data_IF_891803746481
#
_entry.id   IF_891803746481
#
_cell.length_a   1.000
_cell.length_b   1.000
_cell.length_c   1.000
_cell.angle_alpha   90.00
_cell.angle_beta   90.00
_cell.angle_gamma   90.00
#
_symmetry.space_group_name_H-M   'P 1'
#
loop_
_entity.id
_entity.type
_entity.pdbx_description
1 polymer ?
#
# COMPACT_ATOMS: atom_id res chain seq x y z
N UNK A 1 12.81 -38.74 26.75
CA UNK A 1 13.08 -36.95 27.44
C UNK A 1 14.37 -36.57 26.29
N UNK A 2 14.25 -35.29 26.05
CA UNK A 2 14.87 -34.68 24.96
C UNK A 2 14.61 -34.04 23.88
N UNK A 3 13.38 -33.82 23.89
CA UNK A 3 12.28 -32.52 23.34
C UNK A 3 12.41 -31.09 23.85
N UNK A 4 13.01 -30.04 23.15
CA UNK A 4 13.26 -28.92 23.68
C UNK A 4 14.85 -28.64 23.70
N UNK A 5 15.44 -28.33 22.14
CA UNK A 5 17.37 -27.62 22.05
C UNK A 5 16.94 -26.88 20.74
N UNK A 6 16.05 -26.36 20.20
CA UNK A 6 15.97 -25.81 18.70
C UNK A 6 15.26 -24.34 19.05
N UNK A 7 15.15 -23.75 20.03
CA UNK A 7 14.26 -22.09 19.78
C UNK A 7 15.25 -21.46 19.53
N UNK A 8 16.51 -21.43 20.61
CA UNK A 8 17.75 -20.36 21.05
C UNK A 8 19.08 -20.28 19.94
N UNK A 9 18.87 -21.23 19.22
CA UNK A 9 20.19 -20.42 18.12
C UNK A 9 19.25 -19.72 17.25
N UNK A 10 18.49 -19.85 16.45
CA UNK A 10 17.64 -19.25 15.85
C UNK A 10 17.58 -17.68 16.20
N UNK A 11 17.27 -17.05 17.23
CA UNK A 11 16.91 -15.90 17.48
C UNK A 11 18.45 -15.55 17.80
N UNK A 12 19.21 -15.81 18.34
CA UNK A 12 20.86 -15.34 18.30
C UNK A 12 20.96 -15.28 17.06
N UNK A 13 20.72 -15.71 16.12
CA UNK A 13 21.31 -15.60 14.32
C UNK A 13 20.16 -14.51 14.05
N UNK A 14 19.17 -14.01 14.48
CA UNK A 14 18.04 -13.12 13.69
C UNK A 14 18.65 -11.90 14.63
N UNK A 15 18.93 -11.61 15.37
CA UNK A 15 19.76 -10.60 16.82
C UNK A 15 21.01 -9.92 16.14
N UNK A 16 21.92 -11.50 15.60
CA UNK A 16 23.19 -10.73 14.83
C UNK A 16 23.17 -10.33 13.76
N UNK A 17 22.41 -10.69 12.78
CA UNK A 17 22.18 -9.94 11.51
C UNK A 17 20.98 -8.94 11.85
N UNK A 18 20.33 -8.68 12.54
CA UNK A 18 19.91 -6.99 12.76
C UNK A 18 21.10 -6.00 13.21
N UNK A 19 21.68 -6.93 14.59
CA UNK A 19 22.91 -5.69 14.82
C UNK A 19 23.75 -5.61 13.90
N UNK A 20 24.12 -6.59 12.69
CA UNK A 20 25.35 -6.15 11.62
C UNK A 20 24.65 -5.40 10.60
N UNK A 21 23.28 -5.48 10.84
CA UNK A 21 22.73 -4.58 9.21
C UNK A 21 22.76 -3.32 9.69
N UNK A 22 22.62 -2.89 10.75
CA UNK A 22 22.37 -1.58 11.83
C UNK A 22 23.83 -0.89 12.22
N UNK A 23 25.26 -1.73 11.70
CA UNK A 23 26.68 -1.55 11.81
C UNK A 23 26.88 -1.20 10.59
N UNK A 24 27.88 0.51 10.93
CA UNK A 24 28.02 0.71 9.16
C UNK A 24 29.47 -0.02 8.90
N UNK A 25 29.99 -0.61 9.40
CA UNK A 25 30.99 -1.08 9.22
C UNK A 25 30.77 -2.62 8.87
N UNK A 26 29.78 -3.27 9.59
CA UNK A 26 29.44 -4.78 9.35
C UNK A 26 28.31 -5.07 8.68
N UNK A 27 27.91 -4.07 8.40
CA UNK A 27 26.94 -4.28 7.21
C UNK A 27 27.28 -4.52 5.95
N UNK A 28 28.29 -4.64 5.45
CA UNK A 28 28.95 -5.15 4.36
C UNK A 28 29.71 -6.26 4.29
N UNK A 29 29.44 -6.82 5.47
CA UNK A 29 29.92 -8.48 5.74
C UNK A 29 28.84 -9.36 5.27
N UNK A 30 27.65 -8.84 5.56
CA UNK A 30 26.68 -9.40 5.10
C UNK A 30 26.49 -10.02 3.50
N UNK A 31 26.03 -11.27 3.53
CA UNK A 31 26.35 -12.06 2.32
C UNK A 31 25.00 -11.89 1.36
N UNK A 32 25.16 -12.01 0.13
CA UNK A 32 23.70 -11.53 -0.93
C UNK A 32 22.96 -12.65 -0.51
N UNK A 33 22.70 -14.01 -0.21
CA UNK A 33 22.25 -14.65 0.47
C UNK A 33 21.76 -14.66 1.88
N UNK A 34 22.29 -13.98 2.64
CA UNK A 34 21.92 -13.66 4.01
C UNK A 34 20.86 -12.83 4.42
N UNK A 35 20.98 -11.75 3.21
CA UNK A 35 20.35 -10.42 3.52
C UNK A 35 18.94 -10.65 3.73
N UNK A 36 17.97 -11.75 2.53
CA UNK A 36 16.68 -11.61 3.06
C UNK A 36 16.00 -12.04 4.42
N UNK A 37 16.84 -12.96 4.58
CA UNK A 37 16.91 -13.10 6.44
C UNK A 37 16.86 -12.18 7.15
N UNK A 38 17.58 -11.21 7.09
CA UNK A 38 18.75 -9.96 7.65
C UNK A 38 17.64 -8.44 7.66
N UNK A 39 16.67 -9.00 6.36
CA UNK A 39 15.65 -7.54 6.37
C UNK A 39 14.49 -8.25 7.12
N UNK A 40 14.22 -9.80 7.19
CA UNK A 40 13.33 -9.85 8.47
C UNK A 40 13.43 -9.84 9.76
N UNK A 41 15.10 -10.29 10.42
CA UNK A 41 15.08 -9.59 11.24
C UNK A 41 15.40 -8.48 11.69
N UNK A 42 15.63 -7.29 10.83
CA UNK A 42 15.34 -6.14 11.14
C UNK A 42 13.82 -5.29 11.47
N UNK A 43 12.84 -6.10 10.31
CA UNK A 43 11.77 -5.70 10.76
C UNK A 43 11.18 -6.17 12.05
N UNK A 44 11.81 -7.52 12.46
CA UNK A 44 10.87 -7.75 13.96
C UNK A 44 11.60 -6.86 15.17
N UNK A 45 12.80 -6.79 14.66
CA UNK A 45 13.43 -6.20 16.20
C UNK A 45 12.85 -4.61 16.56
N UNK A 46 12.38 -4.39 15.00
CA UNK A 46 11.91 -3.20 15.14
C UNK A 46 10.86 -2.71 16.24
N UNK A 47 10.03 -3.83 16.34
CA UNK A 47 8.85 -4.29 17.48
C UNK A 47 7.77 -2.88 17.85
N UNK A 48 7.52 -2.13 16.69
CA UNK A 48 6.80 -0.82 16.77
C UNK A 48 7.45 0.43 17.40
N UNK A 49 8.48 0.56 17.24
CA UNK A 49 9.61 1.22 17.71
C UNK A 49 9.45 2.09 16.43
N UNK A 50 9.33 3.71 16.34
CA UNK A 50 9.06 4.30 15.08
C UNK A 50 10.89 4.67 15.12
N UNK A 51 11.36 4.92 15.97
CA UNK A 51 12.70 5.29 15.24
C UNK A 51 13.67 4.42 14.55
N UNK A 52 13.68 2.64 15.02
CA UNK A 52 13.98 1.98 14.54
C UNK A 52 13.38 1.81 13.23
N UNK A 53 12.23 1.95 12.88
CA UNK A 53 11.33 1.63 11.55
C UNK A 53 11.69 2.59 10.58
N UNK A 54 12.59 3.71 10.82
CA UNK A 54 13.42 4.68 10.02
C UNK A 54 14.56 4.16 9.99
N UNK A 55 15.09 3.41 10.40
CA UNK A 55 16.68 3.23 10.17
C UNK A 55 16.48 1.90 9.24
N UNK A 56 15.57 1.50 9.36
CA UNK A 56 15.05 0.10 8.55
C UNK A 56 14.57 0.52 6.96
N UNK A 57 14.77 1.90 6.98
CA UNK A 57 15.04 2.44 5.04
C UNK A 57 16.04 2.19 4.84
N UNK A 58 17.24 3.04 5.72
CA UNK A 58 18.68 2.80 4.63
C UNK A 58 19.06 1.68 4.93
N UNK A 59 18.82 0.75 5.83
CA UNK A 59 19.19 -1.31 5.35
C UNK A 59 18.23 -1.48 4.15
N UNK A 60 16.94 -0.99 4.22
CA UNK A 60 16.56 -1.50 2.84
C UNK A 60 17.21 -0.84 1.62
N UNK A 61 17.88 -0.38 1.14
CA UNK A 61 18.08 0.41 -0.10
C UNK A 61 19.40 -0.67 -0.39
N UNK A 62 20.45 -0.87 0.83
CA UNK A 62 21.48 -1.41 0.76
C UNK A 62 21.22 -2.74 0.42
N UNK A 63 19.83 -3.48 0.83
CA UNK A 63 19.25 -4.71 0.44
C UNK A 63 18.69 -4.83 -0.74
N UNK A 64 18.50 -3.67 -1.00
CA UNK A 64 18.03 -3.35 -2.70
C UNK A 64 19.05 -3.73 -3.70
N UNK A 65 20.18 -2.59 -3.28
CA UNK A 65 21.55 -2.83 -4.59
C UNK A 65 21.88 -4.09 -3.94
N UNK A 66 22.41 -4.61 -3.07
CA UNK A 66 22.70 -6.03 -2.98
C UNK A 66 22.06 -7.30 -3.60
N UNK A 67 20.68 -6.99 -3.73
CA UNK A 67 20.23 -8.28 -4.29
C UNK A 67 19.31 -8.06 -5.52
N UNK A 68 18.68 -9.40 -5.64
CA UNK A 68 18.00 -9.42 -7.09
C UNK A 68 16.13 -9.18 -7.25
N UNK A 69 15.56 -8.66 -8.17
CA UNK A 69 14.60 -8.37 -7.94
C UNK A 69 13.51 -9.35 -7.54
N UNK A 70 14.43 -10.97 -8.11
CA UNK A 70 13.76 -12.54 -7.87
C UNK A 70 13.94 -12.89 -6.14
N UNK A 71 15.05 -12.32 -5.74
CA UNK A 71 15.17 -12.45 -4.39
C UNK A 71 14.33 -11.39 -3.47
N UNK A 72 14.00 -10.46 -3.65
CA UNK A 72 13.53 -9.40 -2.62
C UNK A 72 12.28 -10.60 -2.91
N UNK A 73 11.77 -10.24 -4.03
CA UNK A 73 10.21 -11.26 -4.45
C UNK A 73 10.09 -12.22 -3.29
N UNK A 74 10.86 -13.10 -3.55
CA UNK A 74 10.54 -14.18 -2.22
C UNK A 74 11.13 -14.06 -1.20
N UNK A 75 11.94 -13.00 -0.61
CA UNK A 75 11.97 -12.38 0.92
C UNK A 75 10.14 -11.75 0.91
N UNK A 76 10.02 -11.33 0.67
CA UNK A 76 8.51 -10.30 0.77
C UNK A 76 7.22 -11.74 1.08
N UNK A 77 7.43 -12.48 -0.29
CA UNK A 77 6.65 -13.55 0.13
C UNK A 77 7.07 -14.46 1.29
N UNK A 78 8.16 -15.11 1.99
CA UNK A 78 8.21 -15.48 3.31
C UNK A 78 8.13 -14.49 4.28
N UNK A 79 8.62 -13.65 4.42
CA UNK A 79 7.84 -12.75 4.93
C UNK A 79 6.31 -12.43 5.35
N UNK A 80 5.64 -12.09 4.62
CA UNK A 80 4.10 -11.85 4.46
C UNK A 80 3.42 -13.33 5.09
N UNK A 81 4.04 -14.84 4.99
CA UNK A 81 4.04 -16.09 5.26
C UNK A 81 4.47 -16.04 7.46
N UNK A 82 5.15 -15.41 7.27
CA UNK A 82 5.27 -15.87 8.42
C UNK A 82 4.87 -14.44 9.59
N UNK A 83 4.39 -13.55 8.87
CA UNK A 83 3.46 -12.35 9.74
C UNK A 83 2.17 -13.11 9.81
N UNK A 84 1.76 -13.65 8.66
CA UNK A 84 0.11 -14.46 8.19
C UNK A 84 -0.25 -15.35 9.88
N UNK A 85 1.40 -15.87 9.88
CA UNK A 85 1.34 -16.79 10.83
C UNK A 85 1.32 -16.48 12.52
N UNK A 86 1.75 -15.40 12.91
CA UNK A 86 1.42 -14.55 14.13
C UNK A 86 0.57 -13.68 13.89
N UNK A 87 -0.03 -13.95 13.00
CA UNK A 87 -1.59 -13.14 13.41
C UNK A 87 -1.54 -11.52 13.20
N UNK A 88 -0.51 -10.92 12.04
CA UNK A 88 -0.22 -9.56 11.74
C UNK A 88 0.71 -8.83 12.41
N UNK A 89 1.61 -9.66 13.52
CA UNK A 89 2.24 -9.04 14.46
C UNK A 89 3.88 -9.66 13.24
N UNK A 90 4.55 -7.78 13.78
CA UNK A 90 5.63 -7.96 13.05
C UNK A 90 4.93 -7.18 11.27
N UNK A 91 4.18 -6.45 11.46
CA UNK A 91 3.38 -6.16 9.75
C UNK A 91 3.81 -5.00 9.81
N UNK A 92 4.98 -4.12 10.23
CA UNK A 92 5.42 -2.97 9.98
C UNK A 92 6.61 -3.07 9.55
N UNK A 93 7.41 -4.61 9.36
CA UNK A 93 8.52 -4.71 8.46
C UNK A 93 8.46 -4.40 7.38
N UNK A 94 6.84 -4.45 6.66
CA UNK A 94 6.69 -4.96 5.55
C UNK A 94 6.81 -3.25 4.70
N UNK A 95 7.02 -2.24 5.36
CA UNK A 95 6.62 -0.24 5.02
C UNK A 95 7.90 0.10 4.51
N UNK A 96 9.26 -0.37 4.86
CA UNK A 96 10.41 -0.40 3.64
C UNK A 96 10.13 -1.10 2.65
N UNK A 97 9.79 -2.31 2.43
CA UNK A 97 9.28 -2.76 0.95
C UNK A 97 8.33 -2.48 0.03
N UNK A 98 7.51 -1.67 0.86
CA UNK A 98 6.54 -0.60 0.02
C UNK A 98 6.80 0.96 -0.35
N UNK A 99 7.93 1.26 0.51
CA UNK A 99 8.34 2.51 0.39
C UNK A 99 9.81 2.88 -0.59
N UNK A 100 10.40 2.56 -0.52
CA UNK A 100 11.73 2.16 -0.80
C UNK A 100 11.97 1.06 -1.87
N UNK A 101 11.04 -0.04 -1.95
CA UNK A 101 11.09 -0.95 -3.43
C UNK A 101 11.21 -0.02 -4.44
N UNK A 102 12.73 -0.22 -5.14
CA UNK A 102 12.54 0.45 -6.65
C UNK A 102 11.44 -0.43 -7.97
N UNK A 103 11.21 -1.35 -7.68
CA UNK A 103 10.10 -2.37 -8.84
C UNK A 103 8.99 -2.28 -8.33
N UNK A 104 8.33 -1.12 -8.67
CA UNK A 104 6.92 -0.90 -8.67
C UNK A 104 5.96 -1.96 -8.46
N UNK A 105 5.87 -3.08 -9.16
CA UNK A 105 4.87 -4.20 -8.84
C UNK A 105 5.08 -4.73 -7.32
N UNK A 106 6.38 -4.69 -6.58
CA UNK A 106 6.64 -5.18 -5.95
C UNK A 106 6.67 -4.23 -5.01
N UNK A 107 6.56 -2.83 -4.71
CA UNK A 107 5.97 -2.28 -3.97
C UNK A 107 4.99 -1.92 -3.80
N UNK A 108 3.99 -1.96 -4.37
CA UNK A 108 2.43 -2.39 -5.00
C UNK A 108 2.16 -3.55 -3.60
N UNK A 109 2.58 -4.42 -4.40
CA UNK A 109 2.31 -5.58 -3.62
C UNK A 109 2.84 -5.94 -1.61
N UNK A 110 3.83 -5.41 -1.24
CA UNK A 110 4.26 -5.14 0.02
C UNK A 110 3.24 -4.49 0.48
N UNK A 111 2.75 -2.68 0.23
CA UNK A 111 1.86 -2.26 0.13
C UNK A 111 0.20 -2.56 0.93
N UNK A 112 0.25 -3.47 -0.25
CA UNK A 112 -1.21 -4.33 -0.31
C UNK A 112 -0.84 -5.48 1.17
N UNK A 113 0.29 -5.79 1.73
CA UNK A 113 0.47 -6.56 2.25
C UNK A 113 0.21 -6.05 3.78
N UNK A 114 0.64 -4.83 3.60
CA UNK A 114 0.35 -3.79 5.08
C UNK A 114 -1.12 -3.71 5.14
N UNK A 115 -1.38 -3.34 4.01
CA UNK A 115 -3.18 -2.66 4.42
C UNK A 115 -4.01 -4.23 4.72
N UNK A 116 -3.53 -5.40 4.21
CA UNK A 116 -4.04 -7.08 4.32
C UNK A 116 -3.98 -7.60 5.80
N UNK A 117 -2.54 -7.34 6.17
CA UNK A 117 -1.95 -7.94 7.49
C UNK A 117 -2.08 -7.22 8.70
N UNK A 118 -2.12 -5.73 8.62
CA UNK A 118 -1.85 -5.13 9.55
C UNK A 118 -2.43 -5.78 10.75
N UNK A 119 -2.11 -5.73 11.95
CA UNK A 119 -2.86 -6.17 13.28
C UNK A 119 -3.70 -4.71 14.08
N UNK A 120 -4.43 -4.54 13.80
CA UNK A 120 -5.79 -4.05 14.44
C UNK A 120 -5.34 -3.28 15.77
N UNK A 121 -5.21 -1.72 16.20
CA UNK A 121 -5.17 -1.28 17.23
C UNK A 121 -6.51 -1.24 18.09
N UNK A 122 -6.56 -1.14 18.83
CA UNK A 122 -7.49 -0.78 19.83
C UNK A 122 -8.62 0.32 19.54
N UNK A 123 -8.21 1.57 18.76
CA UNK A 123 -8.42 2.73 18.26
C UNK A 123 -8.37 2.64 16.95
N UNK A 124 -7.78 1.98 16.14
CA UNK A 124 -7.01 1.85 14.79
C UNK A 124 -7.51 0.30 13.99
N UNK A 125 -8.70 0.04 13.39
CA UNK A 125 -9.11 -0.91 13.10
C UNK A 125 -8.66 -1.16 12.22
N UNK A 126 -8.36 -0.15 10.87
CA UNK A 126 -7.10 -0.49 9.90
C UNK A 126 -5.98 0.17 9.68
N UNK A 127 -5.30 -0.34 11.23
CA UNK A 127 -3.76 0.27 11.38
C UNK A 127 -3.06 0.38 9.86
N UNK A 128 -2.83 -0.40 9.03
CA UNK A 128 -2.16 -0.57 7.62
C UNK A 128 -2.66 0.26 6.78
N UNK A 129 -3.75 0.43 6.89
CA UNK A 129 -4.69 1.68 6.08
C UNK A 129 -3.78 3.31 6.41
N UNK A 130 -4.17 3.13 8.06
CA UNK A 130 -3.58 4.25 8.54
C UNK A 130 -2.06 5.14 8.07
N UNK A 131 -1.53 4.31 8.26
CA UNK A 131 -0.33 4.53 8.58
C UNK A 131 0.73 4.30 6.71
N UNK A 132 0.07 3.92 5.51
CA UNK A 132 0.09 4.15 4.44
C UNK A 132 -0.33 5.57 4.58
N UNK A 133 -1.57 5.99 4.59
CA UNK A 133 -1.80 7.14 4.24
C UNK A 133 -1.01 8.61 5.16
N UNK A 134 -0.63 8.05 6.37
CA UNK A 134 0.22 8.61 7.07
C UNK A 134 1.42 9.41 6.51
N UNK A 135 1.97 8.14 5.74
CA UNK A 135 3.23 8.29 4.90
C UNK A 135 2.61 8.86 3.47
N UNK A 136 1.87 9.03 2.90
CA UNK A 136 1.94 9.28 1.58
C UNK A 136 1.70 11.26 2.16
N UNK A 137 1.17 11.60 3.57
CA UNK A 137 1.22 12.69 4.19
C UNK A 137 2.29 13.19 4.18
N UNK A 138 3.58 12.46 4.99
CA UNK A 138 4.29 12.66 5.84
C UNK A 138 5.32 12.67 4.90
N UNK A 139 6.10 11.76 3.76
CA UNK A 139 6.91 11.86 3.27
C UNK A 139 7.01 12.55 1.88
N UNK A 140 7.28 12.95 1.37
CA UNK A 140 7.19 13.89 0.15
C UNK A 140 7.55 13.01 -1.02
N UNK A 141 8.17 11.81 -0.56
CA UNK A 141 8.32 11.10 -1.89
C UNK A 141 7.88 9.97 -1.49
N UNK A 142 6.69 9.79 -0.92
CA UNK A 142 6.36 8.59 -0.91
C UNK A 142 5.32 8.21 -2.26
N UNK A 143 5.81 6.80 -2.63
CA UNK A 143 5.55 6.12 -4.18
C UNK A 143 4.16 6.06 -3.92
N UNK A 144 3.24 6.36 -5.42
CA UNK A 144 1.99 6.39 -5.63
C UNK A 144 1.41 4.59 -5.14
N UNK A 145 2.81 3.64 -5.58
CA UNK A 145 1.74 2.45 -5.03
C UNK A 145 1.44 2.41 -3.88
N UNK A 146 1.60 3.08 -2.70
CA UNK A 146 1.10 2.99 -1.69
C UNK A 146 -0.24 3.38 -1.69
N UNK A 147 -0.69 4.51 -2.31
CA UNK A 147 -2.13 4.85 -2.80
C UNK A 147 -2.81 3.85 -3.19
N UNK A 148 -2.03 3.32 -4.27
CA UNK A 148 -3.09 2.21 -5.29
C UNK A 148 -3.22 1.05 -4.01
N UNK A 149 -2.31 0.59 -3.77
CA UNK A 149 -2.49 -0.22 -2.81
C UNK A 149 -4.25 0.16 -1.13
N UNK A 150 -4.07 1.04 -1.34
CA UNK A 150 -5.42 1.81 -0.39
C UNK A 150 -6.65 1.49 -1.24
N UNK A 151 -6.42 1.98 -2.26
CA UNK A 151 -7.46 1.97 -3.10
C UNK A 151 -8.20 1.33 -3.69
N UNK A 152 -7.10 0.02 -4.03
CA UNK A 152 -7.16 -1.24 -4.42
C UNK A 152 -8.00 -2.14 -3.38
N UNK A 153 -8.51 -1.73 -2.12
CA UNK A 153 -8.97 -2.50 -1.22
C UNK A 153 -10.56 -2.43 -1.46
N UNK A 154 -11.09 -1.10 -2.60
CA UNK A 154 -12.60 -1.04 -2.59
C UNK A 154 -13.70 -1.15 -2.16
N UNK A 155 -13.17 -0.64 -0.18
CA UNK A 155 -13.81 -0.83 0.82
C UNK A 155 -13.81 0.27 1.46
N UNK A 156 -15.05 1.30 1.49
CA UNK A 156 -15.77 2.60 1.43
C UNK A 156 -15.34 2.68 2.86
N UNK A 157 -15.16 1.64 3.88
CA UNK A 157 -14.83 1.90 5.86
C UNK A 157 -12.95 2.94 5.50
N UNK A 158 -12.42 2.93 4.38
CA UNK A 158 -11.37 3.32 4.41
C UNK A 158 -11.46 5.00 3.92
N UNK A 159 -12.44 5.58 3.47
CA UNK A 159 -12.62 6.80 2.64
C UNK A 159 -12.43 7.96 4.09
N UNK A 160 -12.91 7.94 5.04
CA UNK A 160 -12.53 8.46 6.28
C UNK A 160 -11.20 8.57 6.87
N UNK A 161 -10.42 7.53 6.32
CA UNK A 161 -8.53 7.57 6.84
C UNK A 161 -8.46 8.37 5.65
N UNK A 162 -8.94 8.58 4.21
CA UNK A 162 -8.42 9.31 3.01
C UNK A 162 -8.02 11.19 3.53
N UNK A 163 -8.74 11.27 4.39
CA UNK A 163 -9.23 12.65 4.47
C UNK A 163 -7.97 13.60 4.93
N UNK A 164 -6.91 13.54 5.14
CA UNK A 164 -5.92 13.82 5.50
C UNK A 164 -5.21 14.49 3.77
N UNK A 165 -5.26 13.61 3.10
CA UNK A 165 -4.83 13.53 1.55
C UNK A 165 -5.26 14.88 1.01
N UNK A 166 -6.66 14.99 1.43
CA UNK A 166 -7.35 16.11 0.34
C UNK A 166 -6.61 17.64 1.05
N UNK A 167 -5.89 17.54 1.71
CA UNK A 167 -4.88 19.02 2.83
C UNK A 167 -3.79 18.84 1.65
N UNK A 168 -3.31 18.25 0.57
CA UNK A 168 -2.40 18.19 0.50
C UNK A 168 -2.12 19.11 -0.81
N UNK A 169 -0.58 19.78 -0.83
CA UNK A 169 -0.22 20.96 -1.87
C UNK A 169 -1.39 19.86 -3.20
N UNK A 170 -1.65 20.72 -4.00
CA UNK A 170 -2.10 20.47 -5.26
C UNK A 170 -1.04 20.02 -6.39
N UNK A 171 0.14 20.67 -6.00
CA UNK A 171 1.20 19.42 -7.21
C UNK A 171 1.35 18.47 -6.74
N UNK A 172 1.77 18.07 -5.30
CA UNK A 172 1.66 16.32 -4.84
C UNK A 172 0.24 16.00 -5.03
N UNK A 173 -0.93 16.35 -5.31
CA UNK A 173 -2.33 15.65 -5.68
C UNK A 173 -1.97 15.43 -7.14
N UNK A 174 -1.62 16.69 -8.26
CA UNK A 174 -0.95 16.49 -9.56
C UNK A 174 -0.73 14.94 -9.63
N UNK A 175 0.66 14.64 -9.05
CA UNK A 175 1.82 13.81 -9.06
C UNK A 175 1.23 12.67 -8.61
N UNK A 176 0.06 12.20 -7.66
CA UNK A 176 -0.63 11.44 -7.01
C UNK A 176 -1.72 10.40 -8.37
N UNK A 177 -2.33 11.49 -8.72
CA UNK A 177 -3.35 11.13 -9.98
C UNK A 177 -2.78 10.95 -11.58
N UNK A 178 -1.88 11.97 -11.56
CA UNK A 178 -0.85 11.37 -12.95
C UNK A 178 -0.64 9.89 -13.11
N UNK A 179 0.20 9.49 -11.55
CA UNK A 179 0.66 7.99 -11.51
C UNK A 179 -0.57 6.87 -11.03
N UNK A 180 -1.73 7.55 -11.17
CA UNK A 180 -2.67 6.39 -10.77
C UNK A 180 -2.83 5.29 -11.27
N UNK A 181 -3.03 3.96 -11.05
CA UNK A 181 -2.74 2.75 -11.88
C UNK A 181 -3.99 1.82 -11.15
N UNK A 182 -4.53 2.35 -10.24
CA UNK A 182 -5.97 1.82 -9.67
C UNK A 182 -7.33 1.28 -10.29
N UNK A 183 -7.83 -0.02 -10.15
CA UNK A 183 -8.78 -0.17 -10.95
C UNK A 183 -9.79 0.15 -10.33
N UNK A 184 -10.76 0.84 -11.37
CA UNK A 184 -12.10 1.90 -11.02
C UNK A 184 -12.57 0.75 -9.79
N UNK A 185 -13.34 1.18 -9.14
CA UNK A 185 -14.02 1.43 -7.81
C UNK A 185 -14.65 1.76 -7.31
N UNK A 186 -15.70 1.85 -6.16
CA UNK A 186 -16.44 2.85 -5.77
C UNK A 186 -15.65 3.53 -4.98
N UNK A 187 -14.46 3.23 -4.01
CA UNK A 187 -13.58 3.84 -3.02
C UNK A 187 -12.59 4.71 -3.99
N UNK A 188 -12.19 4.22 -4.81
CA UNK A 188 -10.65 4.95 -5.92
C UNK A 188 -11.51 6.25 -6.94
N UNK A 189 -12.77 5.81 -7.14
CA UNK A 189 -13.38 6.69 -8.11
C UNK A 189 -14.13 7.96 -7.31
N UNK A 190 -14.37 7.75 -6.04
CA UNK A 190 -14.75 8.65 -4.83
C UNK A 190 -13.93 9.42 -4.20
N UNK A 191 -12.19 8.99 -4.22
CA UNK A 191 -11.16 9.58 -3.73
C UNK A 191 -10.79 10.29 -5.20
N UNK A 192 -10.78 10.27 -6.39
CA UNK A 192 -10.85 11.41 -7.44
C UNK A 192 -11.62 12.43 -7.06
N UNK A 193 -12.81 12.50 -7.16
CA UNK A 193 -14.10 13.14 -6.77
C UNK A 193 -13.98 13.98 -5.81
N UNK A 194 -13.36 13.67 -4.40
CA UNK A 194 -13.08 14.36 -3.63
C UNK A 194 -11.97 15.10 -3.53
N UNK A 195 -10.68 14.85 -4.39
CA UNK A 195 -10.01 15.44 -4.67
C UNK A 195 -10.53 17.10 -5.76
N UNK A 196 -11.23 16.52 -6.31
CA UNK A 196 -11.82 17.64 -7.64
C UNK A 196 -12.67 18.59 -6.80
N UNK A 197 -12.99 18.10 -5.39
CA UNK A 197 -14.03 18.83 -4.73
C UNK A 197 -13.09 19.63 -3.95
N UNK A 198 -12.11 19.52 -3.41
CA UNK A 198 -11.29 19.99 -2.94
C UNK A 198 -10.69 21.31 -3.24
N UNK A 199 -10.03 20.66 -4.77
CA UNK A 199 -8.65 21.46 -5.63
C UNK A 199 -9.43 21.13 -6.81
N UNK A 200 -10.41 22.62 -7.38
CA UNK A 200 -10.97 22.42 -8.40
C UNK A 200 -9.88 23.12 -9.78
N UNK A 201 -8.89 23.39 -9.20
CA UNK A 201 -7.63 23.43 -10.37
C UNK A 201 -7.39 21.97 -11.07
N UNK A 202 -7.38 21.35 -10.26
CA UNK A 202 -6.63 19.84 -10.96
C UNK A 202 -8.05 19.40 -11.75
N UNK A 203 -8.98 19.87 -12.31
CA UNK A 203 -9.94 19.56 -13.21
C UNK A 203 -9.66 18.43 -14.37
N UNK A 204 -8.16 18.76 -15.19
CA UNK A 204 -7.89 18.11 -15.66
C UNK A 204 -7.44 17.40 -15.59
N UNK A 205 -6.17 16.76 -14.79
CA UNK A 205 -5.69 15.54 -13.80
C UNK A 205 -6.92 14.87 -13.54
N UNK A 206 -7.66 14.99 -12.78
CA UNK A 206 -9.28 14.59 -12.37
C UNK A 206 -9.72 13.59 -13.68
N UNK A 207 -9.85 14.31 -14.42
CA UNK A 207 -10.57 13.81 -15.50
C UNK A 207 -9.85 12.74 -16.44
N UNK A 208 -8.51 13.09 -17.13
CA UNK A 208 -6.92 12.20 -17.22
C UNK A 208 -7.13 10.71 -16.05
N UNK A 209 -7.37 11.39 -14.93
CA UNK A 209 -7.22 9.68 -14.22
C UNK A 209 -8.42 8.87 -14.24
N UNK A 210 -9.79 9.36 -14.30
CA UNK A 210 -10.75 8.70 -14.80
C UNK A 210 -10.76 7.95 -15.81
N UNK A 211 -10.14 8.77 -17.04
CA UNK A 211 -10.01 8.44 -17.98
C UNK A 211 -9.12 6.85 -18.48
N UNK A 212 -7.82 7.18 -17.59
CA UNK A 212 -6.76 6.42 -17.60
C UNK A 212 -7.42 4.81 -16.90
N UNK A 213 -8.18 4.90 -16.08
CA UNK A 213 -8.91 4.09 -14.61
C UNK A 213 -9.65 3.03 -14.98
N UNK A 214 -10.67 4.09 -16.22
CA UNK A 214 -12.22 3.38 -16.91
C UNK A 214 -12.02 2.31 -17.79
N UNK A 215 -10.49 2.41 -18.61
CA UNK A 215 -10.47 0.97 -19.36
C UNK A 215 -9.91 -0.33 -18.42
N UNK A 216 -9.82 0.15 -17.45
CA UNK A 216 -9.03 -1.38 -16.36
C UNK A 216 -10.06 -2.41 -15.75
N UNK A 217 -11.51 -1.96 -15.81
CA UNK A 217 -12.44 -2.99 -15.25
C UNK A 217 -13.41 -2.69 -15.81
N UNK A 218 -14.52 -3.90 -16.64
CA UNK A 218 -15.81 -3.78 -17.08
C UNK A 218 -16.48 -3.89 -16.00
N UNK A 219 -16.57 -4.17 -14.79
CA UNK A 219 -17.15 -3.83 -13.38
C UNK A 219 -16.34 -2.85 -12.49
N UNK A 220 -17.54 -1.57 -12.24
CA UNK A 220 -17.01 -1.00 -10.95
C UNK A 220 -17.54 -1.50 -9.60
N UNK A 221 -16.63 -2.11 -8.80
CA UNK A 221 -17.43 -2.49 -7.68
C UNK A 221 -17.01 -1.73 -6.13
N UNK A 222 -18.15 -2.39 -5.50
CA UNK A 222 -17.96 -1.97 -3.99
C UNK A 222 -17.90 -3.17 -3.19
N UNK A 223 -16.78 -3.23 -2.45
CA UNK A 223 -16.70 -4.34 -1.67
C UNK A 223 -16.24 -4.35 -0.14
N UNK A 224 -16.58 -5.17 0.64
CA UNK A 224 -16.52 -5.61 1.80
C UNK A 224 -15.28 -6.27 1.94
N UNK A 225 -14.13 -6.14 2.16
CA UNK A 225 -12.98 -6.80 2.54
C UNK A 225 -12.57 -7.61 3.81
N UNK A 226 -12.49 -8.88 4.31
CA UNK A 226 -11.99 -9.50 5.68
C UNK A 226 -11.06 -8.63 5.66
N UNK A 227 -10.67 -7.58 6.59
CA UNK A 227 -9.38 -7.29 7.22
C UNK A 227 -9.47 -7.07 8.82
N UNK A 228 -8.22 -7.65 9.45
CA UNK A 228 -6.89 -8.48 8.94
C UNK A 228 -7.29 -9.28 8.71
N UNK A 229 -6.55 -9.89 6.94
CA UNK A 229 -6.72 -11.03 6.15
C UNK A 229 -6.84 -12.28 6.80
N UNK A 230 -5.89 -12.56 8.08
CA UNK A 230 -5.38 -13.48 8.93
C UNK A 230 -6.12 -14.41 10.12
N UNK A 231 -7.40 -13.07 10.07
CA UNK A 231 -8.43 -13.28 11.23
C UNK A 231 -9.52 -14.30 10.39
N UNK A 232 -9.39 -14.90 9.19
CA UNK A 232 -10.44 -15.93 8.32
C UNK A 232 -9.64 -17.04 7.84
N UNK A 233 -10.35 -17.90 8.20
CA UNK A 233 -9.88 -19.05 7.42
C UNK A 233 -10.04 -18.66 6.08
N UNK A 234 -10.89 -18.57 5.38
CA UNK A 234 -10.92 -18.11 3.97
C UNK A 234 -10.82 -16.23 4.18
N UNK A 235 -10.33 -15.28 3.96
CA UNK A 235 -10.46 -13.89 3.34
C UNK A 235 -10.89 -13.71 1.69
N UNK A 236 -12.08 -13.93 1.85
CA UNK A 236 -13.06 -13.81 0.10
C UNK A 236 -13.06 -12.58 0.49
N UNK A 237 -13.24 -11.45 -0.63
CA UNK A 237 -13.42 -9.99 -0.91
C UNK A 237 -15.27 -10.63 -1.10
N UNK A 238 -16.44 -9.70 0.18
CA UNK A 238 -17.75 -10.10 -0.72
C UNK A 238 -18.02 -8.86 -1.36
N UNK A 239 -18.63 -8.84 -2.36
CA UNK A 239 -19.07 -7.75 -3.27
C UNK A 239 -20.55 -7.26 -2.81
N UNK A 240 -20.35 -5.83 -2.19
CA UNK A 240 -21.76 -5.41 -1.97
C UNK A 240 -22.48 -5.01 -3.17
N UNK A 241 -22.11 -4.25 -4.05
CA UNK A 241 -23.19 -3.84 -5.40
C UNK A 241 -21.57 -3.66 -6.17
N UNK A 242 -22.44 -3.60 -7.40
CA UNK A 242 -21.70 -3.60 -9.12
C UNK A 242 -22.26 -2.91 -9.95
N UNK A 243 -21.85 -1.97 -10.80
CA UNK A 243 -21.94 -1.07 -11.60
C UNK A 243 -21.63 -1.42 -13.13
N UNK A 244 -22.15 -1.16 -14.03
CA UNK A 244 -21.07 -0.96 -15.21
C UNK A 244 -20.65 0.04 -15.28
N UNK A 245 -19.94 0.54 -16.39
CA UNK A 245 -18.98 1.51 -16.27
C UNK A 245 -19.97 3.16 -16.95
N UNK A 246 -21.13 2.46 -17.71
CA UNK A 246 -21.81 3.77 -17.90
C UNK A 246 -23.06 3.85 -16.68
N UNK A 247 -23.49 2.61 -16.09
CA UNK A 247 -24.42 3.34 -14.72
C UNK A 247 -23.39 3.97 -13.70
N UNK A 248 -22.40 3.49 -13.75
CA UNK A 248 -21.12 4.29 -12.86
C UNK A 248 -21.10 5.82 -12.97
N UNK A 249 -20.67 5.94 -14.40
CA UNK A 249 -20.40 7.54 -14.71
C UNK A 249 -21.91 8.26 -14.35
N UNK A 250 -23.22 7.95 -14.34
CA UNK A 250 -24.50 8.80 -14.01
C UNK A 250 -24.34 8.88 -12.70
N UNK A 251 -23.69 7.70 -12.07
CA UNK A 251 -23.82 8.19 -10.56
C UNK A 251 -22.49 9.33 -10.18
N UNK A 252 -21.34 9.74 -10.86
CA UNK A 252 -20.34 10.37 -11.22
C UNK A 252 -20.98 11.92 -11.41
N UNK A 253 -21.42 11.97 -12.37
CA UNK A 253 -21.93 12.87 -13.55
C UNK A 253 -22.57 14.35 -12.38
N UNK A 254 -23.57 13.81 -11.22
CA UNK A 254 -23.81 15.23 -10.31
C UNK A 254 -22.53 15.64 -9.81
N UNK A 255 -21.65 15.38 -9.83
CA UNK A 255 -20.22 15.56 -9.22
C UNK A 255 -19.32 16.24 -9.93
N UNK A 256 -19.33 15.82 -11.47
CA UNK A 256 -18.41 15.87 -12.72
C UNK A 256 -19.24 17.54 -13.17
N UNK A 257 -20.40 17.29 -13.67
CA UNK A 257 -20.51 18.44 -14.19
C UNK A 257 -20.45 19.45 -13.71
N UNK A 258 -20.73 20.24 -12.59
CA UNK A 258 -20.20 21.62 -11.70
C UNK A 258 -18.74 21.19 -12.23
N UNK A 259 -17.76 20.67 -12.18
CA UNK A 259 -16.44 20.89 -11.86
C UNK A 259 -15.71 21.11 -13.17
N UNK A 260 -16.15 20.08 -13.96
CA UNK A 260 -15.68 20.25 -15.16
C UNK A 260 -16.04 20.25 -16.47
N UNK A 261 -15.73 20.75 -17.72
CA UNK A 261 -15.54 21.72 -18.91
C UNK A 261 -16.60 20.64 -19.77
N UNK A 262 -17.18 21.29 -20.50
CA UNK A 262 -18.10 20.48 -21.66
C UNK A 262 -17.15 19.10 -22.63
N UNK A 263 -15.83 19.23 -22.93
CA UNK A 263 -14.74 18.82 -23.56
C UNK A 263 -14.46 17.29 -22.87
N UNK A 264 -13.70 17.87 -21.31
CA UNK A 264 -13.46 16.93 -20.48
C UNK A 264 -14.38 15.97 -19.80
N UNK A 265 -15.79 16.45 -19.58
CA UNK A 265 -16.92 16.18 -19.42
C UNK A 265 -16.88 14.53 -20.13
N UNK A 266 -17.17 15.33 -21.51
CA UNK A 266 -17.47 14.27 -22.70
C UNK A 266 -16.53 13.54 -23.10
N UNK A 267 -15.01 13.23 -22.62
CA UNK A 267 -14.06 12.56 -22.68
C UNK A 267 -14.21 11.45 -21.60
N UNK A 268 -14.12 11.88 -20.17
CA UNK A 268 -14.58 10.97 -19.08
C UNK A 268 -16.15 9.88 -19.41
N UNK A 269 -16.66 10.76 -20.31
CA UNK A 269 -18.56 10.22 -20.57
C UNK A 269 -17.84 8.92 -21.57
N UNK A 270 -17.11 9.07 -22.65
CA UNK A 270 -16.13 8.03 -23.96
C UNK A 270 -15.39 7.11 -22.94
N UNK A 271 -14.77 7.57 -21.87
CA UNK A 271 -14.11 6.18 -21.13
C UNK A 271 -14.83 5.35 -20.52
N UNK A 272 -15.86 5.60 -19.59
CA UNK A 272 -16.55 4.60 -19.40
C UNK A 272 -18.14 4.47 -20.25
N UNK A 273 -17.85 4.56 -21.08
CA UNK A 273 -18.79 3.68 -22.18
C UNK A 273 -18.53 1.86 -22.05
N UNK A 274 -17.17 1.83 -22.28
CA UNK A 274 -16.59 0.77 -22.77
C UNK A 274 -17.11 -0.32 -22.15
#
# INVERSE_FOLDING_TARGET
MGLYQDNFTGLSELERLAAMAHDPVRVHEIGTDQWPLTMMACGLMASNDEEKLEENFDIYDIFAAKTTVAARKSSLIQLSRFITGRKGEGWKSLIPYASNEPDEALSRKAATYVVTLAQPGPTEPLAGVQELVNRLVRDEFAPTTLLDAVLSLADMRVLPLLQPLFELPAERLEELLDELETTPNRLSCTFVLRVLEAHPSLAQEAADALCRMAPLSPVILDLALPIPTWAFEKPTPQPLHGWTPAEYFARMLPELQPALDADQLQEVREAFKA
#
